data_IF_269748741862
#
_entry.id   IF_269748741862
#
_cell.length_a   1.000
_cell.length_b   1.000
_cell.length_c   1.000
_cell.angle_alpha   90.00
_cell.angle_beta   90.00
_cell.angle_gamma   90.00
#
_symmetry.space_group_name_H-M   'P 1'
#
loop_
_entity.id
_entity.type
_entity.pdbx_description
1 polymer ?
#
# COMPACT_ATOMS: atom_id res chain seq x y z
N UNK A 1 -12.79 24.03 -27.55
CA UNK A 1 -13.97 23.04 -27.46
C UNK A 1 -13.86 21.25 -28.06
N UNK A 2 -13.34 21.41 -29.23
CA UNK A 2 -13.20 20.35 -30.09
C UNK A 2 -12.21 18.69 -29.75
N UNK A 3 -10.89 19.30 -28.89
CA UNK A 3 -10.05 18.18 -28.42
C UNK A 3 -10.43 16.91 -27.25
N UNK A 4 -11.58 17.23 -26.49
CA UNK A 4 -11.60 16.31 -25.54
C UNK A 4 -12.93 14.77 -26.14
N UNK A 5 -13.28 15.50 -27.31
CA UNK A 5 -14.37 14.04 -27.45
C UNK A 5 -13.27 12.62 -28.64
N UNK A 6 -12.62 13.59 -29.62
CA UNK A 6 -11.62 12.19 -30.13
C UNK A 6 -10.63 11.32 -29.02
N UNK A 7 -10.49 12.57 -28.12
CA UNK A 7 -9.66 11.32 -27.05
C UNK A 7 -10.60 10.20 -26.00
N UNK A 8 -12.01 11.13 -26.09
CA UNK A 8 -12.64 9.46 -25.78
C UNK A 8 -13.22 8.77 -26.66
N UNK A 9 -13.23 8.52 -27.85
CA UNK A 9 -13.22 8.12 -28.98
C UNK A 9 -12.40 6.87 -28.94
N UNK A 10 -11.19 7.18 -28.83
CA UNK A 10 -10.04 6.71 -28.73
C UNK A 10 -9.50 5.58 -27.42
N UNK A 11 -10.22 5.87 -26.43
CA UNK A 11 -10.43 5.49 -25.04
C UNK A 11 -11.35 4.21 -25.08
N UNK A 12 -12.45 4.29 -25.87
CA UNK A 12 -13.07 3.27 -25.81
C UNK A 12 -12.82 2.36 -27.10
N UNK A 13 -12.24 2.52 -28.00
CA UNK A 13 -11.54 1.72 -29.18
C UNK A 13 -10.58 1.25 -28.69
N UNK A 14 -9.30 1.28 -27.46
CA UNK A 14 -8.51 0.96 -26.98
C UNK A 14 -8.72 -0.28 -25.58
N UNK A 15 -9.98 0.65 -25.13
CA UNK A 15 -10.48 -0.25 -23.60
C UNK A 15 -10.66 -1.54 -23.77
N UNK A 16 -10.81 -2.49 -24.97
CA UNK A 16 -10.98 -3.48 -25.18
C UNK A 16 -9.81 -4.77 -25.04
N UNK A 17 -9.19 -4.40 -26.10
CA UNK A 17 -7.71 -4.84 -26.05
C UNK A 17 -6.72 -4.35 -24.63
N UNK A 18 -6.96 -3.30 -24.28
CA UNK A 18 -6.05 -3.16 -22.96
C UNK A 18 -6.86 -3.54 -22.10
N UNK A 19 -8.33 -4.24 -21.55
CA UNK A 19 -8.82 -4.79 -20.40
C UNK A 19 -8.05 -6.29 -20.63
N UNK A 20 -8.56 -6.68 -21.77
CA UNK A 20 -7.65 -7.41 -22.58
C UNK A 20 -6.41 -8.29 -22.02
N UNK A 21 -5.14 -7.27 -22.42
CA UNK A 21 -3.98 -7.19 -22.31
C UNK A 21 -3.90 -7.45 -20.35
N UNK A 22 -4.71 -6.52 -19.93
CA UNK A 22 -4.86 -6.59 -18.35
C UNK A 22 -5.24 -7.90 -17.64
N UNK A 23 -6.31 -8.52 -18.14
CA UNK A 23 -6.43 -9.18 -18.08
C UNK A 23 -5.56 -10.59 -17.97
N UNK A 24 -4.94 -10.82 -19.31
CA UNK A 24 -4.05 -11.72 -19.53
C UNK A 24 -2.69 -11.13 -18.57
N UNK A 25 -2.15 -9.90 -18.01
CA UNK A 25 -1.08 -10.06 -17.51
C UNK A 25 -1.27 -10.56 -15.85
N UNK A 26 -2.48 -9.90 -15.54
CA UNK A 26 -3.15 -11.00 -14.20
C UNK A 26 -3.64 -12.00 -14.26
N UNK A 27 -3.42 -12.44 -15.09
CA UNK A 27 -3.58 -14.43 -15.24
C UNK A 27 -1.88 -14.80 -15.54
N UNK A 28 -0.78 -13.86 -16.27
CA UNK A 28 0.41 -14.66 -16.14
C UNK A 28 1.15 -14.07 -15.59
N UNK A 29 0.68 -12.86 -14.69
CA UNK A 29 1.99 -12.29 -14.00
C UNK A 29 2.24 -13.65 -12.39
N UNK A 30 3.54 -13.52 -12.59
CA UNK A 30 4.22 -14.72 -11.24
C UNK A 30 3.45 -14.12 -10.01
N UNK A 31 2.78 -14.69 -9.80
CA UNK A 31 2.27 -14.11 -7.64
C UNK A 31 3.24 -14.21 -7.03
N UNK A 32 3.94 -13.32 -6.64
CA UNK A 32 5.58 -13.28 -5.86
C UNK A 32 5.28 -13.59 -4.74
N UNK A 33 5.40 -14.48 -4.20
CA UNK A 33 5.26 -14.73 -2.32
C UNK A 33 5.38 -13.60 -1.27
N UNK A 34 4.45 -13.27 -0.32
CA UNK A 34 4.73 -12.54 0.72
C UNK A 34 6.31 -12.70 1.24
N UNK A 35 6.72 -11.82 2.03
CA UNK A 35 7.76 -11.81 2.57
C UNK A 35 7.78 -13.23 3.87
N UNK A 36 8.85 -14.18 3.72
CA UNK A 36 8.99 -14.96 4.64
C UNK A 36 9.93 -14.21 6.23
N UNK A 37 9.08 -15.04 7.40
CA UNK A 37 10.23 -14.67 8.59
C UNK A 37 8.48 -14.33 9.43
N UNK A 38 9.53 -13.47 10.31
CA UNK A 38 8.40 -12.81 11.62
C UNK A 38 7.62 -11.23 11.39
N UNK A 39 6.65 -11.71 11.98
CA UNK A 39 5.21 -10.15 11.65
C UNK A 39 5.84 -9.11 12.89
N UNK A 40 7.00 -9.43 13.47
CA UNK A 40 7.20 -8.28 14.72
C UNK A 40 8.29 -8.80 15.42
N UNK A 41 8.66 -7.91 15.32
CA UNK A 41 10.38 -7.86 16.18
C UNK A 41 10.82 -6.49 16.69
N UNK A 42 11.81 -6.04 16.82
CA UNK A 42 13.03 -5.31 17.76
C UNK A 42 14.18 -4.80 17.06
N UNK A 43 14.58 -3.44 16.99
CA UNK A 43 15.70 -2.99 16.81
C UNK A 43 16.32 -1.92 17.01
N UNK A 44 17.64 -1.75 16.93
CA UNK A 44 18.20 -0.58 18.21
C UNK A 44 18.08 -0.52 19.36
N UNK A 45 18.82 0.45 20.47
CA UNK A 45 18.66 0.54 21.50
C UNK A 45 18.08 1.74 22.02
N UNK A 46 17.92 2.02 23.28
CA UNK A 46 17.14 3.22 24.05
C UNK A 46 15.65 2.88 24.26
N UNK A 47 14.99 4.74 23.92
CA UNK A 47 13.88 4.42 24.11
C UNK A 47 12.85 4.09 23.44
N UNK A 48 11.77 2.85 24.08
CA UNK A 48 10.68 1.94 22.88
C UNK A 48 10.26 2.93 21.91
N UNK A 49 10.15 3.16 20.57
CA UNK A 49 8.77 3.58 19.86
C UNK A 49 8.48 2.05 18.99
N UNK A 50 7.06 2.31 19.23
CA UNK A 50 6.02 1.35 18.73
C UNK A 50 5.69 1.79 17.16
N UNK A 51 5.95 0.81 16.27
CA UNK A 51 5.60 1.00 14.69
C UNK A 51 4.99 0.07 14.20
N UNK A 52 4.03 0.16 14.20
CA UNK A 52 2.96 -0.27 13.03
C UNK A 52 2.85 -0.12 11.91
N UNK A 53 3.09 -0.87 10.88
CA UNK A 53 3.09 -1.66 9.25
C UNK A 53 1.33 -1.91 9.47
N UNK A 54 0.66 -1.53 8.35
CA UNK A 54 0.13 -1.91 8.15
C UNK A 54 -0.41 -1.69 6.67
N UNK A 55 -0.95 -2.65 5.81
CA UNK A 55 -1.11 -2.56 4.18
C UNK A 55 -1.51 -3.88 3.08
N UNK A 56 -1.21 -3.44 2.15
CA UNK A 56 -1.05 -4.37 0.64
C UNK A 56 0.42 -4.91 0.63
N UNK A 57 0.46 -5.13 -0.71
CA UNK A 57 1.61 -6.16 -1.13
C UNK A 57 3.19 -5.42 -0.57
N UNK A 58 3.15 -4.14 -0.70
CA UNK A 58 4.16 -3.68 -0.29
C UNK A 58 5.14 -3.71 1.53
N UNK A 59 3.69 -3.49 2.19
CA UNK A 59 3.80 -4.11 3.79
C UNK A 59 4.36 -5.30 3.75
N UNK A 60 3.62 -6.34 3.08
CA UNK A 60 3.61 -7.78 3.12
C UNK A 60 5.18 -7.88 2.22
N UNK A 61 5.78 -7.49 2.08
CA UNK A 61 7.20 -7.48 1.54
C UNK A 61 7.26 -8.52 0.18
N UNK A 62 6.11 -8.74 -0.43
CA UNK A 62 6.15 -9.20 -1.70
C UNK A 62 7.19 -9.17 -2.73
N UNK A 63 8.15 -9.76 -2.87
CA UNK A 63 9.07 -9.94 -3.95
C UNK A 63 10.82 -9.78 -2.86
N UNK A 64 10.54 -9.34 -1.87
CA UNK A 64 11.37 -9.40 -1.20
C UNK A 64 12.43 -10.36 -0.35
N UNK A 65 11.70 -11.31 -0.76
CA UNK A 65 11.96 -12.87 -0.08
C UNK A 65 11.94 -13.12 1.44
N UNK A 66 12.11 -11.98 2.41
CA UNK A 66 12.10 -12.21 3.86
C UNK A 66 11.51 -11.09 4.48
N UNK A 67 11.15 -11.29 5.51
CA UNK A 67 11.01 -9.65 6.29
C UNK A 67 11.64 -8.73 6.63
N UNK A 68 12.79 -9.14 7.01
CA UNK A 68 13.74 -8.03 7.18
C UNK A 68 14.68 -7.21 6.04
N UNK A 69 13.94 -7.48 5.03
CA UNK A 69 14.56 -6.89 3.73
C UNK A 69 12.82 -6.09 3.14
N UNK A 70 11.88 -6.37 4.06
CA UNK A 70 10.28 -5.75 4.00
C UNK A 70 10.46 -4.38 3.85
N UNK A 71 10.16 -3.35 3.41
CA UNK A 71 10.10 -1.66 3.46
C UNK A 71 9.77 -1.10 5.02
N UNK A 72 8.78 -1.91 5.86
CA UNK A 72 8.57 -1.74 7.25
C UNK A 72 9.55 -2.02 8.31
N UNK A 73 10.36 -2.94 8.09
CA UNK A 73 11.21 -3.05 8.73
C UNK A 73 12.80 -2.48 8.44
N UNK A 74 12.69 -2.56 6.90
CA UNK A 74 14.17 -1.63 6.73
C UNK A 74 14.04 -0.40 7.34
N UNK A 75 12.27 0.54 7.01
CA UNK A 75 12.20 1.58 7.56
C UNK A 75 12.47 1.88 8.99
N UNK A 76 12.13 0.57 9.86
CA UNK A 76 12.01 0.73 11.53
C UNK A 76 13.36 0.76 11.66
N UNK A 77 14.79 0.05 11.12
CA UNK A 77 16.11 0.12 10.80
C UNK A 77 16.19 1.46 10.60
N UNK A 78 16.15 2.22 9.77
CA UNK A 78 16.50 3.65 9.36
C UNK A 78 15.79 4.41 10.06
N UNK A 79 15.07 4.31 11.05
CA UNK A 79 14.38 4.91 12.31
C UNK A 79 15.33 5.09 13.85
N UNK A 80 15.67 3.60 13.97
CA UNK A 80 16.94 3.32 14.92
C UNK A 80 17.72 3.97 15.13
N UNK A 81 18.33 4.13 13.77
CA UNK A 81 20.01 4.22 13.47
C UNK A 81 19.97 6.12 13.63
N UNK A 82 18.76 6.45 12.88
CA UNK A 82 18.73 8.28 12.78
C UNK A 82 18.36 8.68 14.19
N UNK A 83 18.09 8.06 15.49
CA UNK A 83 17.21 8.43 16.37
C UNK A 83 17.70 8.16 17.99
N UNK A 84 18.75 6.79 17.59
CA UNK A 84 19.46 6.43 19.13
C UNK A 84 17.81 5.61 20.16
N UNK A 85 17.18 5.35 18.96
CA UNK A 85 15.78 4.77 19.96
C UNK A 85 15.78 2.84 19.70
N UNK A 86 14.84 2.13 20.48
CA UNK A 86 14.96 0.93 19.86
C UNK A 86 13.66 1.17 19.58
N UNK A 87 12.96 0.37 18.22
CA UNK A 87 12.08 0.52 17.30
C UNK A 87 11.47 -1.00 17.55
N UNK A 88 10.39 -1.02 18.45
CA UNK A 88 9.84 -2.30 18.18
C UNK A 88 8.54 -1.96 16.54
N UNK A 89 8.60 -3.11 16.03
CA UNK A 89 7.54 -2.89 15.18
C UNK A 89 7.23 -4.03 14.91
N UNK A 90 5.64 -4.10 14.16
CA UNK A 90 4.57 -5.09 14.10
C UNK A 90 4.20 -4.39 12.52
N UNK A 91 4.33 -5.79 11.44
CA UNK A 91 3.55 -5.87 10.02
C UNK A 91 2.29 -6.70 10.21
N UNK A 92 1.24 -5.49 9.63
CA UNK A 92 0.20 -6.36 9.24
C UNK A 92 0.12 -6.23 7.72
N UNK A 93 0.51 -6.46 7.26
CA UNK A 93 0.79 -6.56 5.74
C UNK A 93 0.08 -7.74 4.95
N UNK A 94 -0.94 -7.48 3.91
CA UNK A 94 -1.02 -8.62 2.99
C UNK A 94 -1.39 -8.28 1.57
N UNK A 95 -1.20 -9.38 0.88
CA UNK A 95 -0.95 -9.13 -0.59
C UNK A 95 -2.55 -9.12 -1.25
N UNK A 96 -3.04 -8.11 -1.20
CA UNK A 96 -4.17 -7.55 -2.45
C UNK A 96 -4.94 -7.10 -1.25
N UNK A 97 -4.81 -6.76 -0.07
CA UNK A 97 -5.37 -6.10 0.83
C UNK A 97 -6.10 -4.62 0.44
N UNK A 98 -7.34 -4.54 0.82
CA UNK A 98 -8.07 -2.98 0.22
C UNK A 98 -8.43 -2.45 1.35
N UNK A 99 -8.89 -1.07 1.45
CA UNK A 99 -9.02 -0.30 1.90
C UNK A 99 -10.08 -1.16 3.56
N UNK A 100 -10.87 -1.67 3.17
CA UNK A 100 -11.76 -2.27 4.12
C UNK A 100 -11.53 -3.18 5.16
N UNK A 101 -10.25 -4.39 4.00
CA UNK A 101 -9.54 -5.06 4.92
C UNK A 101 -8.55 -4.00 5.79
N UNK A 102 -7.80 -2.69 5.81
CA UNK A 102 -7.02 -2.28 6.85
C UNK A 102 -8.21 -1.84 7.90
N UNK A 103 -9.25 -1.66 7.31
CA UNK A 103 -10.06 -0.98 8.55
C UNK A 103 -10.58 -1.95 9.28
N UNK A 104 -10.56 -3.15 8.89
CA UNK A 104 -11.34 -4.50 9.84
C UNK A 104 -10.20 -4.60 10.95
N UNK A 105 -8.75 -4.21 10.40
CA UNK A 105 -7.85 -5.28 10.88
C UNK A 105 -7.86 -3.94 12.62
N UNK A 106 -8.05 -2.58 12.09
CA UNK A 106 -7.33 -1.48 13.13
C UNK A 106 -7.82 -1.82 14.10
N UNK A 107 -9.92 -2.01 14.23
CA UNK A 107 -10.27 -2.32 15.69
C UNK A 107 -9.43 -3.54 16.39
N UNK A 108 -9.06 -4.70 15.22
CA UNK A 108 -8.40 -5.59 15.82
C UNK A 108 -6.99 -5.25 16.71
N UNK A 109 -6.34 -4.71 15.92
CA UNK A 109 -4.76 -4.56 16.19
C UNK A 109 -4.88 -3.33 17.41
N UNK A 110 -6.05 -2.24 17.25
CA UNK A 110 -5.67 -1.63 18.70
C UNK A 110 -6.28 -2.06 19.62
N UNK A 111 -6.76 -3.25 19.78
CA UNK A 111 -6.70 -4.18 20.94
C UNK A 111 -5.73 -4.70 21.74
N UNK A 112 -4.44 -5.03 20.95
CA UNK A 112 -3.25 -6.02 21.23
C UNK A 112 -2.13 -5.30 21.10
N UNK A 113 -2.43 -4.25 19.91
CA UNK A 113 -0.53 -3.24 19.97
C UNK A 113 -0.77 -1.91 20.29
N UNK A 114 0.29 -1.65 20.60
CA UNK A 114 0.65 0.35 20.53
C UNK A 114 0.75 0.47 19.95
N UNK A 115 1.04 1.54 19.02
CA UNK A 115 1.24 2.00 17.96
C UNK A 115 1.97 3.62 18.85
N UNK A 116 2.96 4.22 17.97
CA UNK A 116 3.30 5.56 18.23
C UNK A 116 4.28 6.16 17.01
N UNK A 117 3.99 5.06 15.61
CA UNK A 117 4.47 5.36 14.65
C UNK A 117 3.57 4.20 13.88
N UNK A 118 2.65 5.16 13.18
CA UNK A 118 1.67 4.16 11.73
C UNK A 118 2.34 4.17 10.62
N UNK A 119 2.50 3.10 9.72
CA UNK A 119 2.91 3.25 8.27
C UNK A 119 2.11 2.33 7.50
N UNK A 120 1.57 3.29 6.30
CA UNK A 120 0.37 2.83 5.69
C UNK A 120 0.83 2.39 4.60
N UNK A 121 0.23 1.58 3.91
CA UNK A 121 0.51 0.97 2.20
C UNK A 121 -0.44 0.69 1.71
N UNK A 122 -1.62 1.75 0.56
CA UNK A 122 -2.76 1.30 -0.04
C UNK A 122 -2.45 1.27 -1.49
N UNK A 123 -2.46 -0.03 -2.06
CA UNK A 123 -2.07 -0.29 -3.50
C UNK A 123 -3.41 0.27 -4.31
N UNK A 124 -2.83 0.12 -5.16
CA UNK A 124 -3.54 0.42 -6.96
C UNK A 124 -4.90 -0.34 -6.85
N UNK A 125 -4.91 -1.89 -6.13
CA UNK A 125 -5.88 -2.42 -6.42
C UNK A 125 -7.40 -1.62 -5.82
N UNK A 126 -7.02 -0.65 -5.01
CA UNK A 126 -8.63 0.16 -4.97
C UNK A 126 -9.14 1.03 -6.09
N UNK A 127 -8.21 1.22 -6.83
CA UNK A 127 -8.08 1.74 -8.10
C UNK A 127 -8.76 0.85 -9.11
N UNK A 128 -8.62 0.09 -9.23
CA UNK A 128 -9.04 -1.51 -10.13
C UNK A 128 -10.19 -1.62 -10.34
N UNK A 129 -11.02 -1.28 -9.11
CA UNK A 129 -12.42 -1.55 -8.99
C UNK A 129 -13.39 -0.85 -9.97
N UNK A 130 -12.76 0.11 -10.62
CA UNK A 130 -13.78 1.44 -11.05
C UNK A 130 -14.47 2.43 -10.45
N UNK A 131 -13.85 2.33 -8.83
CA UNK A 131 -14.37 3.18 -7.76
C UNK A 131 -13.76 4.76 -8.37
N UNK A 132 -14.94 5.65 -7.75
CA UNK A 132 -14.43 7.01 -8.31
C UNK A 132 -13.65 7.46 -7.23
N UNK A 133 -12.72 8.94 -7.69
CA UNK A 133 -11.69 9.20 -6.76
C UNK A 133 -12.27 9.53 -5.39
N UNK A 134 -13.41 10.19 -5.59
CA UNK A 134 -14.51 10.75 -4.11
C UNK A 134 -14.51 9.62 -3.60
N UNK A 135 -15.02 8.63 -4.14
CA UNK A 135 -15.10 7.15 -3.12
C UNK A 135 -14.02 7.30 -2.09
N UNK A 136 -12.95 6.77 -2.92
CA UNK A 136 -11.38 6.23 -2.32
C UNK A 136 -11.22 7.02 -1.27
N UNK A 137 -11.22 8.75 -1.99
CA UNK A 137 -10.84 10.11 -0.56
C UNK A 137 -11.75 9.84 0.51
N UNK A 138 -13.09 9.32 0.44
CA UNK A 138 -13.75 9.27 1.74
C UNK A 138 -13.44 8.22 2.18
N UNK A 139 -13.33 7.20 1.61
CA UNK A 139 -12.42 6.22 2.39
C UNK A 139 -11.16 6.54 2.84
N UNK A 140 -10.30 6.65 2.70
CA UNK A 140 -9.11 6.99 3.48
C UNK A 140 -9.10 8.09 4.22
N UNK A 141 -10.22 8.75 4.13
CA UNK A 141 -10.32 10.19 5.33
C UNK A 141 -11.16 9.11 6.38
N UNK A 142 -12.24 8.24 5.94
CA UNK A 142 -12.65 7.52 7.63
C UNK A 142 -11.47 6.73 7.82
N UNK A 143 -10.30 5.67 7.34
CA UNK A 143 -9.59 4.87 8.24
C UNK A 143 -8.71 6.15 8.79
N UNK A 144 -8.44 7.38 8.39
CA UNK A 144 -7.70 7.92 9.24
C UNK A 144 -8.52 8.70 10.27
N UNK A 145 -9.47 9.08 10.51
CA UNK A 145 -10.15 8.49 11.70
C UNK A 145 -10.59 7.84 12.79
N UNK A 146 -10.66 6.73 12.10
CA UNK A 146 -10.44 5.37 12.45
C UNK A 146 -9.21 5.01 13.46
N UNK A 147 -7.97 5.30 12.45
CA UNK A 147 -6.70 5.42 13.28
C UNK A 147 -6.44 6.05 14.47
N UNK A 148 -6.87 7.51 14.01
CA UNK A 148 -7.05 8.22 14.86
C UNK A 148 -7.62 8.15 16.83
N UNK A 149 -8.71 7.52 16.10
CA UNK A 149 -9.45 6.85 17.07
C UNK A 149 -8.99 5.73 18.26
N UNK A 150 -8.44 4.98 17.28
CA UNK A 150 -7.90 3.41 17.74
C UNK A 150 -6.29 4.10 18.81
N UNK A 151 -5.43 5.05 18.18
CA UNK A 151 -4.56 5.23 18.30
C UNK A 151 -4.19 6.95 18.54
N UNK A 152 -4.48 7.43 19.52
CA UNK A 152 -4.79 9.24 19.61
C UNK A 152 -3.44 10.23 19.49
N UNK A 153 -2.28 9.47 19.71
CA UNK A 153 -1.15 10.08 20.44
C UNK A 153 -0.30 9.43 18.85
N UNK A 154 -0.76 8.80 17.88
CA UNK A 154 0.24 8.04 17.13
C UNK A 154 0.29 9.15 15.60
N UNK A 155 1.36 8.89 15.58
CA UNK A 155 1.47 9.73 13.82
C UNK A 155 1.32 8.62 12.37
N UNK A 156 0.64 9.06 11.80
CA UNK A 156 -0.08 8.35 10.89
C UNK A 156 1.04 8.74 9.46
N UNK A 157 1.85 7.77 8.93
CA UNK A 157 2.63 8.57 7.23
C UNK A 157 2.15 7.11 6.58
N UNK A 158 1.77 7.27 5.20
CA UNK A 158 1.68 7.00 4.35
C UNK A 158 2.60 6.55 3.00
N UNK A 159 2.84 5.72 2.83
CA UNK A 159 4.03 4.78 1.83
C UNK A 159 3.49 4.74 0.35
N UNK A 160 3.34 5.75 -0.48
CA UNK A 160 2.93 6.48 -1.58
C UNK A 160 3.09 5.46 -2.62
N UNK A 161 2.17 5.09 -3.03
CA UNK A 161 2.77 4.60 -4.48
C UNK A 161 3.72 4.83 -5.39
N UNK A 162 4.55 4.44 -5.88
CA UNK A 162 5.51 4.30 -6.85
C UNK A 162 5.04 5.48 -8.06
N UNK A 163 5.63 6.25 -8.57
CA UNK A 163 5.10 7.35 -9.62
C UNK A 163 4.45 6.38 -10.71
N UNK A 164 3.53 5.53 -11.13
CA UNK A 164 3.14 4.69 -11.91
C UNK A 164 3.15 5.06 -13.38
N UNK A 165 3.76 5.95 -13.42
CA UNK A 165 4.06 6.40 -15.19
C UNK A 165 5.84 5.80 -15.80
N UNK A 166 6.59 5.80 -13.99
CA UNK A 166 7.57 4.99 -14.37
C UNK A 166 7.64 3.57 -14.18
N UNK A 167 6.69 2.41 -13.75
CA UNK A 167 6.21 1.54 -13.55
C UNK A 167 6.79 0.60 -14.83
N UNK A 168 7.83 -0.08 -15.22
CA UNK A 168 8.56 -0.58 -16.08
C UNK A 168 7.67 -1.84 -16.43
N UNK A 169 6.91 -2.63 -15.47
CA UNK A 169 6.04 -4.04 -16.16
C UNK A 169 5.22 -3.96 -16.67
N UNK A 170 3.92 -2.52 -16.82
CA UNK A 170 3.09 -2.76 -17.90
C UNK A 170 3.00 -2.45 -19.32
N UNK A 171 2.79 -3.29 -20.46
CA UNK A 171 3.23 -3.05 -21.71
C UNK A 171 2.01 -1.61 -22.18
N UNK A 172 2.78 -1.27 -23.14
CA UNK A 172 1.45 -0.21 -23.73
C UNK A 172 0.42 -1.05 -24.55
N UNK A 173 -0.79 -0.51 -24.26
CA UNK A 173 -1.11 0.55 -23.58
C UNK A 173 -2.05 0.67 -22.39
N UNK A 174 -1.65 -0.05 -21.31
CA UNK A 174 -1.90 -0.24 -19.99
C UNK A 174 -1.26 1.02 -19.15
N UNK A 175 -0.02 0.81 -19.73
CA UNK A 175 0.96 1.94 -19.05
C UNK A 175 0.15 3.44 -19.39
N UNK A 176 -0.04 3.85 -20.53
CA UNK A 176 -0.94 5.08 -20.82
C UNK A 176 -2.47 5.28 -19.98
N UNK A 177 -3.12 4.11 -20.06
CA UNK A 177 -4.66 4.19 -19.41
C UNK A 177 -4.30 4.64 -18.04
N UNK A 178 -2.88 3.61 -17.29
CA UNK A 178 -2.54 3.81 -15.99
C UNK A 178 -2.02 5.38 -15.55
N UNK A 179 -1.67 6.11 -16.56
CA UNK A 179 -1.59 7.43 -16.48
C UNK A 179 -1.70 8.81 -16.66
N UNK A 180 -3.52 8.43 -17.03
CA UNK A 180 -4.36 9.76 -17.03
C UNK A 180 -5.12 9.63 -16.18
N UNK A 181 -5.01 8.90 -14.82
CA UNK A 181 -6.00 8.97 -14.06
C UNK A 181 -4.93 9.27 -12.48
#
# INVERSE_FOLDING_TARGET
>A
MRFHFLNRIGFWLFLPIAALQGLRLRRTATRLPEAAGEKSGACGHGEAIHLLAMGDSIIAGVGTGTMDRSLPVQFAHALAEGQSHQVQWHVDGRNGADIAHLRRQVSRLAQNQKADLILISIGVNDVTGLSSTRYWRSQVETLVMELKQAWPQARVMFAGLPPMGKFPLPPQPLRFTLGMR
#
